data_IF_564621151452
#
_entry.id   IF_564621151452
#
_cell.length_a   1.000
_cell.length_b   1.000
_cell.length_c   1.000
_cell.angle_alpha   90.00
_cell.angle_beta   90.00
_cell.angle_gamma   90.00
#
_symmetry.space_group_name_H-M   'P 1'
#
loop_
_entity.id
_entity.type
_entity.pdbx_description
1 polymer ?
#
# COMPACT_ATOMS: atom_id res chain seq x y z
N UNK A 1 9.60 -13.11 6.19
CA UNK A 1 9.47 -12.27 4.82
C UNK A 1 9.09 -11.39 4.86
N UNK A 2 10.03 -10.19 4.34
CA UNK A 2 9.66 -8.98 4.74
C UNK A 2 8.59 -8.31 3.77
N UNK A 3 7.73 -8.68 3.81
CA UNK A 3 6.21 -8.16 2.52
C UNK A 3 6.14 -7.20 2.87
N UNK A 4 5.55 -6.38 3.87
CA UNK A 4 5.44 -5.40 4.77
C UNK A 4 6.39 -4.31 4.70
N UNK A 5 8.02 -4.39 4.83
CA UNK A 5 9.17 -3.57 4.69
C UNK A 5 9.08 -3.64 2.95
N UNK A 6 9.29 -4.51 2.09
CA UNK A 6 9.22 -4.02 1.23
C UNK A 6 7.85 -2.89 0.36
N UNK A 7 7.02 -3.06 0.86
CA UNK A 7 5.86 -2.24 0.55
C UNK A 7 6.06 -0.94 1.11
N UNK A 8 6.28 -1.11 2.43
CA UNK A 8 6.95 0.14 3.05
C UNK A 8 8.06 1.02 2.46
N UNK A 9 9.09 0.65 1.62
CA UNK A 9 10.22 1.33 0.96
C UNK A 9 9.62 1.42 -0.18
N UNK A 10 9.05 0.27 -1.00
CA UNK A 10 8.24 1.00 -2.49
C UNK A 10 7.50 2.03 -2.29
N UNK A 11 6.59 2.49 -1.28
CA UNK A 11 6.17 4.15 -0.98
C UNK A 11 7.00 4.89 -0.72
N UNK A 12 7.90 4.67 0.05
CA UNK A 12 8.84 5.59 0.66
C UNK A 12 9.38 6.30 -0.65
N UNK A 13 10.09 5.68 -2.00
CA UNK A 13 10.91 5.40 -2.83
C UNK A 13 9.75 6.27 -4.24
N UNK A 14 8.61 5.85 -4.01
CA UNK A 14 7.29 6.31 -5.12
C UNK A 14 6.78 7.44 -4.34
N UNK A 15 6.93 7.49 -3.26
CA UNK A 15 6.14 9.01 -2.81
C UNK A 15 6.92 9.81 -2.26
N UNK A 16 7.92 10.84 -2.97
CA UNK A 16 8.96 11.76 -2.04
C UNK A 16 8.58 12.86 -0.92
N UNK A 17 7.21 12.70 -1.36
CA UNK A 17 6.30 13.36 -0.47
C UNK A 17 5.71 13.12 1.03
N UNK A 18 5.63 11.56 1.44
CA UNK A 18 5.64 10.54 2.03
C UNK A 18 5.71 10.80 3.50
N UNK A 19 4.93 11.25 4.17
CA UNK A 19 5.36 11.46 5.98
C UNK A 19 4.70 10.55 6.74
N UNK A 20 5.32 9.69 7.16
CA UNK A 20 4.67 8.66 8.48
C UNK A 20 4.24 9.58 10.28
N UNK A 21 2.98 8.95 9.51
CA UNK A 21 1.62 9.42 10.83
C UNK A 21 1.97 9.00 12.29
N UNK A 22 2.24 9.41 12.57
CA UNK A 22 2.89 9.16 14.38
C UNK A 22 1.52 9.67 15.57
N UNK A 23 0.89 10.12 15.15
CA UNK A 23 -0.39 10.42 15.71
C UNK A 23 -1.79 9.85 15.54
N UNK A 24 -1.80 8.69 15.00
CA UNK A 24 -3.10 7.89 14.21
C UNK A 24 -3.66 7.13 15.85
N UNK A 25 -4.82 7.11 16.29
CA UNK A 25 -5.54 6.13 17.11
C UNK A 25 -5.60 4.75 17.19
N UNK A 26 -5.31 4.22 17.89
CA UNK A 26 -4.25 2.89 17.66
C UNK A 26 -5.38 1.87 17.47
N UNK A 27 -5.64 2.00 16.15
CA UNK A 27 -6.16 0.61 15.44
C UNK A 27 -5.07 -0.71 14.98
N UNK A 28 -4.72 -1.13 15.38
CA UNK A 28 -4.06 -2.61 15.34
C UNK A 28 -2.29 -1.70 15.05
N UNK A 29 -1.33 -2.17 16.21
CA UNK A 29 0.01 -1.65 16.14
C UNK A 29 0.46 -2.29 15.21
N UNK A 30 0.92 -3.18 14.25
CA UNK A 30 0.71 -3.68 13.65
C UNK A 30 0.84 -3.24 12.15
N UNK A 31 0.01 -2.11 11.94
CA UNK A 31 -0.49 -0.99 10.79
C UNK A 31 0.60 -0.12 10.62
N UNK A 32 1.52 0.50 9.42
CA UNK A 32 1.66 1.48 9.11
C UNK A 32 1.09 2.70 8.68
N UNK A 33 0.91 3.59 9.00
CA UNK A 33 -0.28 4.76 8.46
C UNK A 33 1.05 5.62 7.62
N UNK A 34 0.46 6.88 6.65
CA UNK A 34 1.37 7.44 5.82
C UNK A 34 0.75 8.07 5.13
N UNK A 35 1.36 9.66 5.39
CA UNK A 35 0.02 10.61 5.00
C UNK A 35 1.18 10.63 3.52
N UNK A 36 0.32 10.95 2.20
CA UNK A 36 0.50 11.50 1.00
C UNK A 36 0.16 12.34 0.49
N UNK A 37 1.00 13.55 0.69
CA UNK A 37 0.56 14.69 0.47
C UNK A 37 -0.49 15.28 1.59
N UNK A 38 -1.52 16.49 1.12
CA UNK A 38 -2.59 16.51 1.80
C UNK A 38 -3.53 15.41 2.29
N UNK A 39 -3.74 15.01 0.90
CA UNK A 39 -5.05 14.73 0.39
C UNK A 39 -5.51 13.32 0.21
N UNK A 40 -3.89 12.26 0.56
CA UNK A 40 -3.97 11.10 0.75
C UNK A 40 -3.65 10.43 1.47
N UNK A 41 -4.17 9.26 2.32
CA UNK A 41 -3.44 8.43 3.08
C UNK A 41 -3.33 6.81 2.79
N UNK A 42 -2.17 6.57 2.75
CA UNK A 42 -1.32 5.28 2.94
C UNK A 42 -1.51 4.66 3.94
N UNK A 43 -2.00 3.12 3.95
CA UNK A 43 -2.16 2.44 4.83
C UNK A 43 -1.80 0.68 4.87
N UNK A 44 -0.60 0.54 5.37
CA UNK A 44 0.25 -0.50 5.14
C UNK A 44 -0.18 -1.68 6.15
N UNK A 45 -0.71 -3.14 6.00
CA UNK A 45 -0.69 -4.37 7.42
C UNK A 45 -0.45 -5.14 6.56
N UNK A 46 -0.09 -6.38 7.47
CA UNK A 46 0.14 -8.00 7.34
C UNK A 46 -1.42 -8.54 7.33
N UNK A 47 -1.59 -8.95 6.47
CA UNK A 47 -2.62 -10.11 6.62
C UNK A 47 -2.08 -11.65 6.87
N UNK A 48 -1.42 -12.57 6.42
CA UNK A 48 -0.57 -13.49 7.25
C UNK A 48 0.45 -13.37 6.72
N UNK A 49 1.32 -14.58 7.04
CA UNK A 49 2.76 -14.90 6.91
C UNK A 49 3.45 -14.65 5.44
N UNK A 50 2.41 -14.53 4.74
CA UNK A 50 2.40 -14.80 2.93
C UNK A 50 1.84 -13.91 2.63
N UNK A 51 1.36 -12.80 3.00
CA UNK A 51 0.61 -11.67 2.11
C UNK A 51 0.14 -10.20 3.37
N UNK A 52 0.37 -9.56 2.57
CA UNK A 52 0.56 -7.46 3.35
C UNK A 52 -0.45 -6.76 2.03
N UNK A 53 -1.01 -6.18 3.00
CA UNK A 53 -1.91 -5.12 2.01
C UNK A 53 -1.29 -3.47 2.13
N UNK A 54 -1.82 -2.91 1.00
CA UNK A 54 -1.75 -1.43 0.77
C UNK A 54 -3.06 -0.82 0.57
N UNK A 55 -3.28 -0.10 1.34
CA UNK A 55 -4.31 0.67 1.32
C UNK A 55 -4.39 1.96 1.28
N UNK A 56 -4.40 3.22 0.07
CA UNK A 56 -4.69 4.18 -0.47
C UNK A 56 -6.34 4.87 -0.31
N UNK A 57 -6.34 5.79 0.66
CA UNK A 57 -7.37 6.24 0.46
C UNK A 57 -7.69 7.81 0.58
N UNK A 58 -8.28 8.60 0.12
CA UNK A 58 -8.68 9.98 -0.26
C UNK A 58 -8.89 10.56 1.08
N UNK A 59 -8.60 12.04 1.57
CA UNK A 59 -8.82 12.81 2.64
C UNK A 59 -10.02 13.92 2.34
N UNK A 60 -9.65 14.53 1.12
CA UNK A 60 -11.09 15.48 0.58
C UNK A 60 -12.20 15.34 0.23
N UNK A 61 -12.62 14.34 -0.13
CA UNK A 61 -13.52 13.85 -0.79
C UNK A 61 -14.89 13.30 0.19
N UNK A 62 -15.84 14.18 0.45
CA UNK A 62 -17.27 13.30 1.17
C UNK A 62 -17.61 12.41 0.58
N UNK A 63 -17.21 11.77 -0.42
CA UNK A 63 -16.96 10.07 -1.17
C UNK A 63 -15.59 9.30 -1.38
N UNK A 64 -15.41 9.17 0.16
CA UNK A 64 -14.11 8.29 0.55
C UNK A 64 -13.58 7.30 -0.43
N UNK A 65 -13.12 7.91 -1.62
CA UNK A 65 -13.19 6.73 -2.49
C UNK A 65 -11.12 5.65 -1.77
N UNK A 66 -11.31 4.63 -2.42
CA UNK A 66 -10.42 3.99 -1.80
C UNK A 66 -10.16 3.13 -2.69
N UNK A 67 -8.47 2.64 -2.46
CA UNK A 67 -7.46 1.57 -3.14
C UNK A 67 -7.07 0.90 -2.90
N UNK A 68 -7.73 -0.42 -2.56
CA UNK A 68 -6.82 -1.83 -1.63
C UNK A 68 -6.41 -2.50 -2.30
N UNK A 69 -5.17 -2.94 -2.37
CA UNK A 69 -4.04 -3.87 -3.09
C UNK A 69 -3.57 -4.89 -2.07
N UNK A 70 -3.55 -6.08 -2.32
CA UNK A 70 -3.22 -7.06 -1.23
C UNK A 70 -2.45 -7.68 -2.39
N UNK A 71 -1.11 -8.45 -1.41
CA UNK A 71 0.03 -9.09 -2.26
C UNK A 71 0.15 -10.02 -1.53
N UNK A 72 0.04 -10.99 -2.06
CA UNK A 72 0.01 -12.40 -1.70
C UNK A 72 1.73 -13.07 -2.51
N UNK A 73 2.03 -13.76 -1.57
CA UNK A 73 2.85 -14.75 -2.64
C UNK A 73 2.38 -16.60 -2.52
N UNK A 74 2.17 -17.35 -3.54
CA UNK A 74 1.59 -18.83 -3.22
C UNK A 74 2.43 -19.65 -2.41
N UNK A 75 2.14 -20.32 -1.87
CA UNK A 75 2.74 -21.61 -0.59
C UNK A 75 3.82 -22.53 -1.57
N UNK A 76 3.74 -22.62 -2.99
CA UNK A 76 4.35 -23.38 -4.08
C UNK A 76 4.89 -22.48 -5.20
N UNK A 77 4.66 -21.46 -5.51
CA UNK A 77 5.06 -20.59 -6.32
C UNK A 77 5.90 -19.79 -6.16
N UNK A 78 6.72 -19.57 -6.68
CA UNK A 78 8.17 -18.80 -6.84
C UNK A 78 7.61 -17.17 -7.14
N UNK A 79 6.41 -17.20 -7.42
CA UNK A 79 5.92 -15.56 -8.02
C UNK A 79 5.29 -15.05 -6.71
N UNK A 80 5.16 -13.85 -7.01
CA UNK A 80 3.91 -12.81 -6.43
C UNK A 80 3.06 -12.30 -7.15
N UNK A 81 1.63 -12.61 -6.53
CA UNK A 81 0.32 -12.05 -7.29
C UNK A 81 -0.10 -10.56 -6.50
N UNK A 82 -0.70 -10.25 -6.85
CA UNK A 82 -1.52 -8.75 -6.05
C UNK A 82 -3.25 -8.83 -6.69
N UNK A 83 -4.00 -8.15 -5.94
CA UNK A 83 -5.15 -8.63 -5.93
C UNK A 83 -5.49 -6.52 -5.36
N UNK A 84 -6.57 -6.28 -6.79
CA UNK A 84 -6.57 -4.68 -6.13
C UNK A 84 -8.04 -4.31 -6.06
N UNK A 85 -8.52 -3.85 -5.26
CA UNK A 85 -10.06 -3.64 -4.64
C UNK A 85 -10.18 -2.25 -4.95
N UNK A 86 -11.17 -1.58 -5.31
CA UNK A 86 -10.86 -0.03 -5.31
C UNK A 86 -12.51 0.62 -5.21
N UNK A 87 -13.02 1.29 -4.29
CA UNK A 87 -14.33 2.19 -3.82
C UNK A 87 -14.42 2.85 -4.48
N UNK A 88 -15.70 3.64 -4.16
CA UNK A 88 -16.02 5.18 -4.52
C UNK A 88 -15.97 5.75 -6.08
N UNK A 89 -15.43 4.94 -6.99
CA UNK A 89 -14.83 5.25 -8.58
C UNK A 89 -13.05 5.75 -8.02
N UNK A 90 -12.29 5.87 -8.71
CA UNK A 90 -10.98 5.85 -8.78
C UNK A 90 -10.36 7.18 -9.40
N UNK A 91 -10.26 8.53 -8.55
CA UNK A 91 -9.61 9.47 -9.19
C UNK A 91 -7.90 9.46 -9.91
N UNK A 92 -7.83 10.53 -10.89
CA UNK A 92 -6.36 10.20 -11.06
C UNK A 92 -5.23 9.84 -10.02
N UNK A 93 -5.26 10.87 -8.85
CA UNK A 93 -4.47 10.79 -7.95
C UNK A 93 -4.66 9.12 -7.40
N UNK A 94 -5.64 9.01 -7.16
CA UNK A 94 -5.61 7.59 -6.41
C UNK A 94 -4.96 6.41 -7.36
N UNK A 95 -5.47 6.55 -8.35
CA UNK A 95 -5.13 5.67 -9.25
C UNK A 95 -3.40 6.04 -10.03
N UNK A 96 -2.92 6.98 -9.91
CA UNK A 96 -1.73 7.20 -9.85
C UNK A 96 -0.45 6.54 -8.68
N UNK A 97 -1.34 6.88 -7.46
CA UNK A 97 -0.18 6.23 -6.28
C UNK A 97 -0.42 4.68 -5.97
N UNK A 98 -1.62 4.15 -6.35
CA UNK A 98 -2.04 2.90 -6.40
C UNK A 98 -0.89 2.15 -7.53
N UNK A 99 -1.09 2.64 -8.08
CA UNK A 99 0.14 1.92 -9.47
C UNK A 99 1.48 2.14 -9.45
N UNK A 100 1.68 3.06 -8.54
CA UNK A 100 3.15 3.52 -8.99
C UNK A 100 3.70 2.81 -7.43
N UNK A 101 3.16 2.32 -6.10
CA UNK A 101 3.28 1.57 -5.20
C UNK A 101 2.96 0.15 -5.56
N UNK A 102 2.42 -0.58 -6.43
CA UNK A 102 2.41 -1.43 -6.74
C UNK A 102 3.74 -1.88 -7.86
N UNK A 103 4.20 -0.81 -9.38
CA UNK A 103 4.88 -1.15 -10.16
C UNK A 103 6.52 -1.23 -9.50
N UNK A 104 6.65 -0.16 -7.83
CA UNK A 104 7.87 -0.56 -7.68
C UNK A 104 7.84 -1.51 -6.06
N UNK A 105 6.64 -2.08 -5.59
CA UNK A 105 6.80 -3.10 -5.17
C UNK A 105 7.06 -4.27 -5.98
N UNK A 106 6.56 -4.91 -6.91
CA UNK A 106 6.66 -5.82 -7.70
C UNK A 106 8.31 -5.96 -8.59
N UNK A 107 8.66 -4.70 -8.71
CA UNK A 107 9.95 -4.76 -8.92
C UNK A 107 11.71 -5.43 -7.75
N UNK A 108 10.89 -4.92 -6.70
CA UNK A 108 11.87 -5.13 -5.71
C UNK A 108 11.56 -6.47 -5.51
N UNK A 109 10.25 -7.03 -5.71
CA UNK A 109 10.05 -8.41 -5.18
C UNK A 109 10.75 -9.63 -5.96
N UNK A 110 11.02 -9.17 -7.18
CA UNK A 110 11.52 -9.38 -7.95
C UNK A 110 13.07 -9.65 -8.47
N UNK A 111 14.07 -8.65 -7.47
CA UNK A 111 15.02 -8.15 -7.35
C UNK A 111 15.78 -9.05 -6.39
N UNK A 112 14.76 -9.84 -5.67
CA UNK A 112 14.92 -10.80 -4.07
C UNK A 112 15.00 -12.26 -4.32
N UNK A 113 14.81 -12.77 -6.05
CA UNK A 113 14.55 -13.99 -6.35
C UNK A 113 16.44 -14.60 -6.62
#
# INVERSE_FOLDING_TARGET
MHLKETIEQAIFESCPEVEKEINIPFENHSNIFLKIENSFRAKIGILSKYSAFVKVEELETDNKSSSLVTFKKGLYESEYTFEIINTGGVSPGLAKYTYEIIGRTLSKLKRHK
#
